data_IF_152696785878
#
_entry.id   IF_152696785878
#
_cell.length_a   1.000
_cell.length_b   1.000
_cell.length_c   1.000
_cell.angle_alpha   90.00
_cell.angle_beta   90.00
_cell.angle_gamma   90.00
#
_symmetry.space_group_name_H-M   'P 1'
#
loop_
_entity.id
_entity.type
_entity.pdbx_description
1 polymer ?
#
# COMPACT_ATOMS: atom_id res chain seq x y z
N UNK A 1 15.94 1.07 -62.83
CA UNK A 1 15.57 0.17 -61.68
C UNK A 1 16.84 -0.17 -60.83
N UNK A 2 15.87 0.43 -59.22
CA UNK A 2 17.15 0.42 -58.35
C UNK A 2 16.46 -1.02 -57.50
N UNK A 3 17.64 -1.22 -57.07
CA UNK A 3 17.32 -2.27 -56.34
C UNK A 3 18.62 -2.44 -55.11
N UNK A 4 18.04 -2.19 -53.54
CA UNK A 4 18.72 -3.06 -52.48
C UNK A 4 20.38 -2.94 -52.29
N UNK A 5 20.25 -1.55 -51.72
CA UNK A 5 21.39 -1.53 -50.40
C UNK A 5 20.63 -2.35 -48.84
N UNK A 6 21.75 -2.30 -47.98
CA UNK A 6 21.09 -2.40 -46.36
C UNK A 6 21.86 -4.10 -46.01
N UNK A 7 22.73 -4.45 -45.97
CA UNK A 7 23.63 -4.02 -45.11
C UNK A 7 23.34 -4.93 -43.99
N UNK A 8 23.80 -6.34 -44.17
CA UNK A 8 23.78 -7.67 -43.00
C UNK A 8 25.02 -7.17 -42.27
N UNK A 9 24.92 -6.43 -41.25
CA UNK A 9 25.85 -6.00 -40.29
C UNK A 9 24.81 -5.83 -38.77
N UNK A 10 25.13 -5.81 -38.00
CA UNK A 10 24.79 -5.48 -36.42
C UNK A 10 23.62 -6.42 -36.20
N UNK A 11 23.51 -7.05 -36.00
CA UNK A 11 22.57 -8.58 -34.76
C UNK A 11 23.30 -8.91 -33.83
N UNK A 12 24.28 -8.17 -33.32
CA UNK A 12 24.94 -8.54 -31.85
C UNK A 12 25.46 -7.66 -31.08
N UNK A 13 24.33 -6.64 -30.68
CA UNK A 13 24.69 -5.90 -29.98
C UNK A 13 23.43 -4.92 -29.29
N UNK A 14 22.61 -5.91 -28.39
CA UNK A 14 21.82 -5.56 -27.35
C UNK A 14 21.52 -6.11 -25.85
N UNK A 15 22.37 -7.35 -26.01
CA UNK A 15 22.25 -8.27 -24.55
C UNK A 15 23.49 -7.58 -23.49
N UNK A 16 23.74 -6.44 -23.45
CA UNK A 16 24.29 -6.05 -22.41
C UNK A 16 23.46 -4.93 -21.63
N UNK A 17 22.11 -5.19 -21.05
CA UNK A 17 21.82 -4.32 -19.94
C UNK A 17 22.83 -4.04 -18.83
N UNK A 18 23.40 -2.98 -19.01
CA UNK A 18 23.98 -2.88 -17.72
C UNK A 18 22.86 -3.02 -16.14
N UNK A 19 23.25 -4.19 -15.58
CA UNK A 19 22.28 -4.05 -14.42
C UNK A 19 22.50 -3.20 -13.27
N UNK A 20 21.90 -1.83 -13.70
CA UNK A 20 22.05 -0.93 -13.20
C UNK A 20 20.93 -1.35 -11.77
N UNK A 21 21.29 -1.90 -10.69
CA UNK A 21 20.53 -2.21 -9.78
C UNK A 21 19.46 -1.50 -9.27
N UNK A 22 18.29 -1.87 -9.13
CA UNK A 22 17.40 -0.91 -8.51
C UNK A 22 17.93 -0.80 -6.95
N UNK A 23 17.34 0.28 -6.54
CA UNK A 23 17.97 0.47 -4.77
C UNK A 23 16.59 0.00 -4.32
N UNK A 24 16.72 -1.62 -3.44
CA UNK A 24 15.95 -2.56 -2.72
C UNK A 24 14.72 -1.58 -2.06
N UNK A 25 15.16 -0.18 -1.62
CA UNK A 25 14.30 0.54 -0.82
C UNK A 25 13.12 1.16 -1.96
N UNK A 26 13.37 1.25 -3.23
CA UNK A 26 12.18 1.90 -3.52
C UNK A 26 11.09 1.22 -3.96
N UNK A 27 11.46 -0.15 -4.47
CA UNK A 27 10.51 -1.29 -4.08
C UNK A 27 9.47 -1.46 -2.96
N UNK A 28 9.98 -1.13 -2.19
CA UNK A 28 9.39 -1.50 -0.63
C UNK A 28 8.93 -0.05 -0.53
N UNK A 29 9.34 1.36 -1.03
CA UNK A 29 8.47 2.45 -0.74
C UNK A 29 7.14 2.25 -1.54
N UNK A 30 7.57 1.35 -2.66
CA UNK A 30 6.08 1.34 -3.20
C UNK A 30 5.45 0.29 -2.86
N UNK A 31 5.67 -0.71 -2.18
CA UNK A 31 4.59 -1.71 -1.79
C UNK A 31 3.90 -0.96 0.05
N UNK A 32 5.09 -0.07 0.38
CA UNK A 32 4.24 0.86 1.38
C UNK A 32 3.15 1.72 0.80
N UNK A 33 3.33 2.28 -0.13
CA UNK A 33 2.53 3.73 -0.90
C UNK A 33 1.27 2.67 -1.25
N UNK A 34 1.27 1.58 -1.65
CA UNK A 34 0.44 1.11 -2.10
C UNK A 34 -0.23 0.70 -1.20
N UNK A 35 -0.35 0.19 -0.52
CA UNK A 35 -1.11 -0.32 1.15
C UNK A 35 -2.15 0.91 1.54
N UNK A 36 -1.31 1.94 1.98
CA UNK A 36 -2.04 3.78 1.26
C UNK A 36 -2.85 3.90 0.86
N UNK A 37 -3.14 3.84 -0.45
CA UNK A 37 -3.81 3.89 -1.67
C UNK A 37 -4.78 2.76 -1.44
N UNK A 38 -4.59 2.00 -1.16
CA UNK A 38 -5.79 0.56 -0.69
C UNK A 38 -6.56 0.80 -0.02
N UNK A 39 -5.65 1.62 1.08
CA UNK A 39 -6.69 1.50 2.49
C UNK A 39 -7.37 2.71 2.57
N UNK A 40 -7.18 3.78 1.53
CA UNK A 40 -8.19 5.20 1.40
C UNK A 40 -9.29 4.38 0.35
N UNK A 41 -8.54 3.86 -0.37
CA UNK A 41 -9.67 2.89 -1.69
C UNK A 41 -11.16 2.59 -1.14
N UNK A 42 -10.45 1.50 0.20
CA UNK A 42 -11.51 1.29 0.76
C UNK A 42 -12.61 1.72 2.23
N UNK A 43 -11.71 2.84 2.45
CA UNK A 43 -11.82 3.76 3.31
C UNK A 43 -13.34 4.71 2.73
N UNK A 44 -12.56 4.82 1.11
CA UNK A 44 -13.86 5.89 0.41
C UNK A 44 -14.91 4.81 0.24
N UNK A 45 -14.95 3.50 -0.54
CA UNK A 45 -15.87 2.70 -0.91
C UNK A 45 -17.13 2.36 0.53
N UNK A 46 -16.38 2.39 1.70
CA UNK A 46 -17.26 1.96 2.79
C UNK A 46 -18.13 3.13 3.24
N UNK A 47 -17.79 4.76 2.76
CA UNK A 47 -18.59 6.18 3.68
C UNK A 47 -18.51 6.98 2.44
N UNK A 48 -17.71 6.82 1.69
CA UNK A 48 -18.12 8.24 0.34
C UNK A 48 -17.77 9.26 0.73
N UNK A 49 -16.79 9.17 1.89
CA UNK A 49 -16.16 10.80 2.07
C UNK A 49 -15.09 10.88 1.22
N UNK A 50 -14.73 12.23 0.59
CA UNK A 50 -14.59 12.92 -0.59
C UNK A 50 -13.07 13.28 0.45
N UNK A 51 -12.80 13.45 1.81
CA UNK A 51 -11.27 13.14 2.03
C UNK A 51 -10.52 11.83 2.22
N UNK A 52 -11.07 10.88 2.19
CA UNK A 52 -10.55 9.82 1.41
C UNK A 52 -9.87 9.52 0.67
N UNK A 53 -11.08 9.85 -0.50
CA UNK A 53 -10.70 10.17 -1.68
C UNK A 53 -9.57 11.52 -2.38
N UNK A 54 -9.47 12.26 -1.50
CA UNK A 54 -8.30 13.25 -2.01
C UNK A 54 -6.71 12.57 -1.04
N UNK A 55 -7.24 12.27 -0.09
CA UNK A 55 -5.91 11.22 0.70
C UNK A 55 -5.19 9.93 -0.18
N UNK A 56 -6.16 9.38 -0.51
CA UNK A 56 -6.04 8.46 -1.65
C UNK A 56 -5.11 8.99 -2.91
N UNK A 57 -5.58 9.96 -3.69
CA UNK A 57 -5.30 10.53 -4.66
C UNK A 57 -3.91 11.58 -4.28
N UNK A 58 -3.77 11.82 -2.71
CA UNK A 58 -1.79 12.01 -2.64
C UNK A 58 -1.57 10.99 -3.03
N UNK A 59 -1.62 9.93 -1.87
CA UNK A 59 -0.92 8.26 -1.99
C UNK A 59 -0.70 8.11 -3.66
N UNK A 60 -1.33 7.98 -4.46
CA UNK A 60 -1.66 7.80 -5.74
C UNK A 60 -0.52 8.58 -6.50
N UNK A 61 -0.22 10.06 -6.53
CA UNK A 61 0.97 10.63 -6.82
C UNK A 61 2.39 10.45 -6.29
N UNK A 62 2.34 10.40 -5.25
CA UNK A 62 3.55 9.94 -4.50
C UNK A 62 3.92 8.21 -5.09
N UNK A 63 3.19 7.61 -5.36
CA UNK A 63 3.40 6.19 -5.80
C UNK A 63 3.81 6.27 -7.25
N UNK A 64 3.04 7.30 -8.40
CA UNK A 64 3.31 7.53 -9.43
C UNK A 64 4.99 8.03 -9.61
N UNK A 65 5.39 8.89 -8.03
CA UNK A 65 7.00 9.78 -8.41
C UNK A 65 7.72 8.35 -7.85
N UNK A 66 7.30 7.60 -7.23
CA UNK A 66 8.48 6.38 -6.61
C UNK A 66 8.40 5.05 -8.04
N UNK A 67 7.22 5.11 -8.40
CA UNK A 67 7.25 3.99 -9.46
C UNK A 67 8.34 4.77 -11.12
N UNK A 68 8.38 5.61 -11.69
CA UNK A 68 9.33 6.42 -12.45
C UNK A 68 10.31 6.01 -11.89
N UNK A 69 10.56 5.92 -10.91
CA UNK A 69 12.51 5.26 -10.17
C UNK A 69 12.48 3.66 -10.69
N UNK A 70 11.48 3.38 -11.06
CA UNK A 70 11.71 1.87 -11.43
C UNK A 70 12.02 1.08 -12.21
N UNK A 71 13.07 0.45 -12.62
CA UNK A 71 12.92 -0.79 -13.45
C UNK A 71 11.72 -1.27 -14.20
N UNK A 72 11.27 -0.60 -15.02
CA UNK A 72 9.78 -1.20 -15.57
C UNK A 72 9.03 -0.35 -14.85
N UNK A 73 9.05 0.87 -15.02
CA UNK A 73 8.41 1.99 -14.84
C UNK A 73 6.95 1.81 -15.74
N UNK A 74 6.94 1.78 -17.16
CA UNK A 74 6.05 1.94 -18.00
C UNK A 74 4.91 1.25 -17.39
N UNK A 75 5.45 -0.18 -16.98
CA UNK A 75 4.23 -1.10 -16.54
C UNK A 75 3.93 -0.92 -15.56
N UNK A 76 4.52 -0.57 -14.13
CA UNK A 76 3.89 0.01 -13.65
C UNK A 76 3.12 0.97 -13.36
N UNK A 77 3.31 2.40 -13.93
CA UNK A 77 2.49 2.88 -14.45
C UNK A 77 1.41 2.55 -15.31
N UNK A 78 1.35 1.80 -16.17
CA UNK A 78 0.33 1.62 -17.06
C UNK A 78 -0.67 0.49 -15.94
N UNK A 79 -0.45 -0.27 -14.98
CA UNK A 79 -1.11 -0.52 -13.65
C UNK A 79 -1.61 0.09 -13.43
N UNK A 80 -1.13 1.20 -12.76
CA UNK A 80 -1.31 2.29 -12.13
C UNK A 80 -2.19 2.98 -12.68
N UNK A 81 -2.65 3.54 -13.79
CA UNK A 81 -3.19 4.01 -14.51
C UNK A 81 -4.25 3.52 -14.38
N UNK A 82 -4.44 2.36 -15.06
CA UNK A 82 -5.75 1.45 -15.02
C UNK A 82 -6.36 1.33 -13.74
N UNK A 83 -5.57 1.06 -13.07
CA UNK A 83 -6.48 1.21 -11.41
C UNK A 83 -6.93 2.32 -10.91
N UNK A 84 -6.45 3.82 -11.43
CA UNK A 84 -7.25 4.88 -11.47
C UNK A 84 -8.56 5.04 -12.08
N UNK A 85 -8.38 4.37 -13.61
CA UNK A 85 -9.59 4.49 -14.21
C UNK A 85 -11.02 3.36 -13.36
N UNK A 86 -10.27 2.27 -12.72
CA UNK A 86 -11.49 1.69 -11.92
C UNK A 86 -11.70 2.08 -10.96
N UNK A 87 -10.36 3.00 -9.75
CA UNK A 87 -10.99 4.40 -8.86
C UNK A 87 -12.02 4.99 -8.90
N UNK A 88 -12.20 5.47 -10.11
CA UNK A 88 -13.13 6.64 -11.00
C UNK A 88 -14.75 6.32 -11.10
N UNK A 89 -14.47 4.68 -11.34
CA UNK A 89 -16.14 4.12 -11.84
C UNK A 89 -16.13 3.65 -9.95
N UNK A 90 -15.46 3.28 -8.91
CA UNK A 90 -15.72 3.29 -7.92
C UNK A 90 -16.57 4.37 -6.99
N UNK A 91 -15.61 5.44 -7.34
CA UNK A 91 -16.26 7.06 -7.09
C UNK A 91 -17.43 6.91 -8.08
N UNK A 92 -17.75 6.83 -9.08
CA UNK A 92 -19.21 6.98 -9.91
C UNK A 92 -20.30 5.95 -9.33
N UNK A 93 -19.57 4.69 -9.12
CA UNK A 93 -20.84 3.91 -8.19
C UNK A 93 -21.43 3.81 -6.65
N UNK A 94 -20.70 5.23 -6.07
CA UNK A 94 -20.77 5.99 -4.91
C UNK A 94 -21.98 6.66 -5.05
N UNK A 95 -21.72 7.00 -6.25
CA UNK A 95 -23.33 8.48 -6.10
C UNK A 95 -23.97 7.97 -6.63
N UNK A 96 -23.88 7.09 -8.09
CA UNK A 96 -24.84 6.65 -9.08
C UNK A 96 -26.02 5.19 -8.62
N UNK A 97 -26.96 5.01 -8.41
CA UNK A 97 -27.90 3.59 -8.12
C UNK A 97 -27.37 2.78 -8.48
N UNK A 98 -27.04 2.54 -10.45
CA UNK A 98 -27.09 1.83 -11.06
C UNK A 98 -25.51 1.09 -11.54
N UNK A 99 -24.58 1.52 -10.73
CA UNK A 99 -23.59 0.80 -10.90
C UNK A 99 -23.43 -0.11 -9.40
N UNK A 100 -23.23 -1.63 -9.50
CA UNK A 100 -22.64 -2.18 -8.59
C UNK A 100 -21.26 -1.71 -7.62
N UNK A 101 -21.26 -1.00 -6.67
CA UNK A 101 -19.85 -0.66 -5.63
C UNK A 101 -19.13 -1.92 -5.20
N UNK A 102 -19.25 -2.65 -5.26
CA UNK A 102 -18.80 -4.26 -4.71
C UNK A 102 -17.92 -4.55 -5.51
N UNK A 103 -18.42 -5.01 -7.06
CA UNK A 103 -17.61 -5.51 -8.22
C UNK A 103 -17.12 -3.91 -8.80
N UNK A 104 -17.53 -3.08 -8.70
CA UNK A 104 -15.45 -1.52 -9.00
C UNK A 104 -14.98 -1.83 -8.15
N UNK A 105 -15.08 -2.20 -7.13
CA UNK A 105 -14.17 -1.75 -5.89
C UNK A 105 -13.56 -3.18 -5.72
N UNK A 106 -14.01 -4.43 -5.93
CA UNK A 106 -13.09 -5.69 -6.82
C UNK A 106 -12.42 -5.31 -7.49
N UNK A 107 -12.69 -5.31 -8.53
CA UNK A 107 -12.06 -4.62 -9.96
C UNK A 107 -10.50 -3.38 -9.51
N UNK A 108 -11.11 -2.54 -9.06
CA UNK A 108 -9.96 -1.85 -8.96
C UNK A 108 -8.85 -2.26 -8.08
N UNK A 109 -8.95 -3.02 -7.01
CA UNK A 109 -8.74 -4.12 -6.07
C UNK A 109 -7.49 -4.96 -6.65
N UNK A 110 -8.09 -5.62 -7.92
CA UNK A 110 -7.55 -6.85 -8.63
C UNK A 110 -6.61 -6.18 -9.02
N UNK A 111 -6.20 -5.24 -10.38
CA UNK A 111 -6.10 -4.71 -11.20
C UNK A 111 -4.63 -3.74 -10.04
N UNK A 112 -5.12 -3.38 -8.72
CA UNK A 112 -4.06 -2.95 -7.91
C UNK A 112 -3.07 -3.98 -7.17
N UNK A 113 -3.24 -5.25 -7.15
CA UNK A 113 -2.60 -6.31 -6.41
C UNK A 113 -1.83 -7.19 -7.65
N UNK A 114 -1.63 -6.55 -8.99
CA UNK A 114 -1.29 -6.46 -9.94
C UNK A 114 0.29 -5.75 -9.81
N UNK A 115 0.80 -4.72 -8.97
CA UNK A 115 1.80 -4.00 -9.07
C UNK A 115 3.07 -4.91 -7.99
N UNK A 116 2.31 -5.72 -7.38
CA UNK A 116 3.65 -6.65 -6.27
C UNK A 116 3.93 -7.48 -7.27
N UNK A 117 3.33 -8.21 -8.24
CA UNK A 117 4.08 -9.13 -9.19
C UNK A 117 4.98 -8.54 -10.61
N UNK A 118 4.93 -7.38 -10.47
CA UNK A 118 6.47 -6.69 -11.35
C UNK A 118 7.34 -5.72 -10.66
N UNK A 119 6.93 -5.79 -8.96
CA UNK A 119 8.19 -5.50 -8.22
C UNK A 119 9.18 -6.57 -7.83
N UNK A 120 10.58 -6.25 -8.13
CA UNK A 120 11.76 -7.19 -7.54
C UNK A 120 11.34 -7.87 -6.19
N UNK A 121 11.50 -9.00 -5.94
CA UNK A 121 11.45 -9.54 -4.38
C UNK A 121 12.19 -9.35 -3.77
N UNK A 122 11.89 -8.68 -2.51
CA UNK A 122 12.67 -8.22 -1.63
C UNK A 122 13.36 -9.53 -0.78
N UNK A 123 14.79 -9.51 -1.67
CA UNK A 123 15.53 -10.51 -1.25
C UNK A 123 16.44 -9.73 0.33
N UNK A 124 16.44 -9.09 0.43
CA UNK A 124 16.55 -8.35 1.49
C UNK A 124 15.75 -8.62 2.97
N UNK A 125 16.94 -9.70 3.73
CA UNK A 125 15.91 -10.64 4.75
C UNK A 125 15.46 -9.70 5.98
N UNK A 126 15.43 -8.18 5.59
CA UNK A 126 14.82 -7.34 7.20
C UNK A 126 13.50 -7.95 7.19
N UNK A 127 13.24 -7.88 8.69
CA UNK A 127 11.79 -8.24 9.19
C UNK A 127 11.04 -6.84 8.42
N UNK A 128 9.83 -7.14 8.39
CA UNK A 128 8.92 -5.81 8.23
C UNK A 128 8.83 -4.88 9.16
N UNK A 129 9.18 -3.54 9.05
CA UNK A 129 9.10 -2.23 9.89
C UNK A 129 7.67 -2.37 10.78
N UNK A 130 7.34 -1.34 11.86
CA UNK A 130 5.79 -1.51 12.75
C UNK A 130 4.84 -0.92 11.68
N UNK A 131 5.42 0.27 11.07
CA UNK A 131 4.97 0.96 9.48
C UNK A 131 4.39 0.44 8.65
N UNK A 132 5.00 -0.75 8.31
CA UNK A 132 4.58 -1.79 7.19
C UNK A 132 3.89 -2.90 8.03
N UNK A 133 4.05 -3.53 9.38
CA UNK A 133 2.61 -4.31 9.69
C UNK A 133 1.23 -3.07 9.91
N UNK A 134 1.71 -1.86 10.81
CA UNK A 134 0.67 -1.18 10.53
C UNK A 134 -0.26 -0.71 9.56
N UNK A 135 0.27 -0.95 8.40
CA UNK A 135 -0.29 -0.46 7.12
C UNK A 135 -1.37 -1.93 6.74
N UNK A 136 -0.42 -3.06 6.69
CA UNK A 136 -0.76 -4.52 6.54
C UNK A 136 -2.41 -4.59 7.38
N UNK A 137 -1.74 -4.09 8.47
CA UNK A 137 -3.12 -4.74 9.80
C UNK A 137 -4.39 -3.55 9.47
N UNK A 138 -4.04 -2.43 8.85
CA UNK A 138 -5.44 -1.48 8.64
C UNK A 138 -6.10 -2.17 7.69
N UNK A 139 -5.40 -2.11 6.06
CA UNK A 139 -6.16 -2.92 4.88
C UNK A 139 -6.40 -4.17 5.25
N UNK A 140 -6.21 -4.94 6.18
CA UNK A 140 -7.10 -6.53 6.37
C UNK A 140 -8.10 -5.82 7.30
N UNK A 141 -8.09 -5.36 8.57
CA UNK A 141 -9.31 -4.56 9.52
C UNK A 141 -10.36 -4.18 8.39
N UNK A 142 -10.13 -3.61 7.44
CA UNK A 142 -10.99 -2.64 7.07
C UNK A 142 -11.71 -3.68 6.17
N UNK A 143 -10.75 -4.34 4.87
CA UNK A 143 -11.33 -5.70 4.13
C UNK A 143 -12.45 -6.93 4.59
N UNK A 144 -12.13 -6.79 5.90
CA UNK A 144 -13.07 -8.09 7.15
C UNK A 144 -14.86 -7.02 7.02
N UNK A 145 -14.67 -6.18 6.92
CA UNK A 145 -15.82 -5.16 7.13
C UNK A 145 -16.61 -4.98 5.45
N UNK A 146 -15.84 -5.38 4.33
CA UNK A 146 -16.05 -4.71 2.61
C UNK A 146 -16.90 -5.95 2.23
N UNK A 147 -18.06 -5.97 1.39
CA UNK A 147 -18.25 -7.38 0.93
C UNK A 147 -16.58 -7.91 -0.13
N UNK A 148 -15.80 -7.52 0.31
CA UNK A 148 -14.28 -7.97 -0.19
C UNK A 148 -13.53 -8.94 0.04
N UNK A 149 -14.46 -8.78 1.68
CA UNK A 149 -13.65 -10.33 2.50
C UNK A 149 -13.59 -11.48 1.83
N UNK A 150 -12.14 -11.94 1.65
CA UNK A 150 -11.97 -13.36 0.81
C UNK A 150 -12.11 -14.01 2.76
N UNK A 151 -12.10 -15.27 3.10
CA UNK A 151 -12.29 -15.56 4.06
C UNK A 151 -11.50 -15.03 4.76
N UNK A 152 -12.06 -15.14 6.33
CA UNK A 152 -11.40 -14.15 7.12
C UNK A 152 -10.36 -15.18 7.23
N UNK A 153 -8.99 -13.88 7.34
CA UNK A 153 -7.62 -14.75 7.59
C UNK A 153 -7.21 -14.06 9.12
N UNK A 154 -8.19 -15.08 10.56
CA UNK A 154 -7.77 -14.38 11.89
C UNK A 154 -6.47 -14.55 12.15
N UNK A 155 -5.79 -16.09 11.52
CA UNK A 155 -4.66 -15.68 11.72
C UNK A 155 -3.33 -15.17 11.62
N UNK A 156 -3.42 -14.43 10.32
CA UNK A 156 -2.45 -13.40 10.20
C UNK A 156 -2.77 -11.95 10.84
N UNK A 157 -4.31 -11.70 11.18
CA UNK A 157 -4.28 -10.76 12.22
C UNK A 157 -4.04 -11.13 13.64
N UNK A 158 -4.02 -11.68 13.93
CA UNK A 158 -3.63 -12.05 15.23
C UNK A 158 -1.92 -12.24 15.36
N UNK A 159 -1.11 -12.72 14.53
CA UNK A 159 -0.08 -12.57 14.25
C UNK A 159 0.30 -11.35 14.00
N UNK A 160 -0.17 -10.26 13.67
CA UNK A 160 0.32 -8.97 12.99
C UNK A 160 -0.05 -8.51 14.28
N UNK A 161 -1.15 -8.86 15.08
CA UNK A 161 -1.23 -8.03 16.54
C UNK A 161 -0.07 -8.22 17.29
N UNK A 162 0.35 -9.44 17.63
CA UNK A 162 1.40 -9.74 18.29
C UNK A 162 2.12 -9.46 17.82
N UNK A 163 3.06 -9.60 16.92
CA UNK A 163 4.48 -8.78 16.25
C UNK A 163 4.36 -6.87 16.20
N UNK A 164 3.49 -6.42 15.81
CA UNK A 164 2.92 -5.03 16.04
C UNK A 164 3.23 -4.54 17.84
N UNK A 165 2.51 -5.57 18.53
CA UNK A 165 2.91 -5.46 19.81
C UNK A 165 4.05 -5.34 20.49
N UNK A 166 4.75 -6.30 19.94
CA UNK A 166 6.56 -7.01 20.24
C UNK A 166 7.62 -5.10 19.97
N UNK A 167 6.70 -5.10 18.66
CA UNK A 167 7.90 -4.03 18.25
C UNK A 167 7.41 -2.24 19.14
N UNK A 168 6.23 -2.29 19.21
CA UNK A 168 5.61 -1.09 19.99
C UNK A 168 6.77 -1.22 21.70
N UNK A 169 6.46 -2.35 22.06
CA UNK A 169 7.07 -2.51 23.18
C UNK A 169 8.58 -2.16 23.41
N UNK A 170 9.11 -3.02 22.01
CA UNK A 170 10.84 -2.53 21.82
C UNK A 170 11.32 -0.76 22.17
N UNK A 171 10.46 -0.51 20.88
CA UNK A 171 10.38 1.20 20.28
C UNK A 171 10.36 2.03 21.67
N UNK A 172 8.93 1.88 22.30
CA UNK A 172 9.09 2.83 23.72
C UNK A 172 9.83 2.26 24.90
N UNK A 173 10.39 1.08 24.76
CA UNK A 173 11.67 0.94 25.85
C UNK A 173 13.23 1.68 25.40
N UNK A 174 13.18 1.90 24.02
CA UNK A 174 14.20 2.02 23.77
C UNK A 174 14.56 3.83 23.57
N UNK A 175 13.13 4.15 23.43
CA UNK A 175 12.98 5.73 23.17
C UNK A 175 11.51 6.77 23.79
N UNK A 176 11.47 6.26 25.36
CA UNK A 176 10.33 6.59 25.66
C UNK A 176 9.54 8.04 25.27
N UNK A 177 10.28 8.54 24.98
CA UNK A 177 10.12 10.16 25.09
C UNK A 177 9.47 10.52 23.44
N UNK A 178 10.48 9.86 22.47
CA UNK A 178 9.48 9.97 21.30
C UNK A 178 8.40 9.03 20.59
N UNK A 179 8.36 7.59 21.41
CA UNK A 179 7.53 6.76 21.41
C UNK A 179 6.13 6.74 22.77
N UNK A 180 5.96 7.32 23.30
CA UNK A 180 5.43 7.43 24.26
C UNK A 180 3.58 7.09 23.85
N UNK A 181 3.51 7.70 22.78
CA UNK A 181 2.05 7.55 22.51
C UNK A 181 1.29 6.68 21.67
N UNK A 182 2.86 5.64 20.93
CA UNK A 182 2.34 4.21 20.60
C UNK A 182 1.55 3.19 21.49
N UNK A 183 1.91 3.06 22.73
CA UNK A 183 1.15 2.07 23.25
C UNK A 183 0.02 2.39 23.82
N UNK A 184 -0.19 3.30 24.02
CA UNK A 184 -1.97 4.19 23.99
C UNK A 184 -2.62 4.38 23.14
N UNK A 185 -2.18 4.37 21.89
CA UNK A 185 -3.29 4.54 19.93
C UNK A 185 -3.26 2.72 20.10
N UNK A 186 -2.26 1.93 20.19
CA UNK A 186 -2.68 0.75 20.14
C UNK A 186 -2.92 0.19 20.84
N UNK A 187 -3.30 0.31 22.14
CA UNK A 187 -4.38 -0.10 23.00
C UNK A 187 -5.36 0.19 22.92
N UNK A 188 -5.98 1.41 22.37
CA UNK A 188 -6.81 2.38 21.65
C UNK A 188 -7.97 1.39 20.36
N UNK A 189 -6.78 1.20 19.61
CA UNK A 189 -6.81 -0.15 18.29
C UNK A 189 -7.23 -1.23 19.13
N UNK A 190 -6.99 -2.12 19.96
CA UNK A 190 -7.16 -2.93 20.09
C UNK A 190 -8.65 -3.26 20.88
N UNK A 191 -8.59 -2.20 21.45
CA UNK A 191 -10.26 -1.94 22.17
C UNK A 191 -11.35 -1.40 21.91
N UNK A 192 -11.44 -0.79 20.67
CA UNK A 192 -12.04 0.02 19.62
C UNK A 192 -12.44 -0.46 18.56
N UNK A 193 -12.15 -1.72 18.62
CA UNK A 193 -12.60 -3.05 17.57
C UNK A 193 -14.16 -3.63 18.30
N UNK A 194 -14.82 -2.97 18.71
CA UNK A 194 -15.91 -4.02 19.32
C UNK A 194 -16.91 -4.48 18.83
N UNK A 195 -17.65 -5.62 19.04
CA UNK A 195 -17.80 -6.70 18.20
C UNK A 195 -17.04 -6.90 16.69
N UNK A 196 -16.04 -6.90 16.41
CA UNK A 196 -14.90 -7.29 15.65
C UNK A 196 -15.26 -6.36 14.48
N UNK A 197 -15.65 -4.87 14.36
CA UNK A 197 -15.76 -3.92 13.21
C UNK A 197 -15.09 -2.71 14.02
N UNK A 198 -13.57 -2.09 12.58
CA UNK A 198 -13.35 -0.53 13.36
C UNK A 198 -14.43 0.42 13.19
N UNK A 199 -14.21 1.52 14.06
CA UNK A 199 -15.10 2.32 13.80
C UNK A 199 -13.71 3.22 13.26
N UNK A 200 -14.88 2.77 11.83
CA UNK A 200 -13.79 3.69 10.64
C UNK A 200 -12.58 4.67 10.96
N UNK A 201 -13.70 5.46 11.17
CA UNK A 201 -12.91 7.11 11.62
C UNK A 201 -11.77 7.13 12.57
N UNK A 202 -12.23 6.53 13.94
CA UNK A 202 -11.33 6.91 14.45
C UNK A 202 -10.06 5.74 14.53
N UNK A 203 -10.48 4.41 14.42
CA UNK A 203 -9.68 3.21 13.45
C UNK A 203 -8.49 4.42 12.56
N UNK A 204 -8.93 4.42 11.24
CA UNK A 204 -7.94 4.92 10.76
C UNK A 204 -7.24 6.45 11.14
N UNK A 205 -8.16 7.26 12.20
CA UNK A 205 -7.15 8.56 12.74
C UNK A 205 -6.03 7.94 13.72
N UNK A 206 -6.52 6.71 14.35
CA UNK A 206 -5.27 6.36 15.09
C UNK A 206 -4.14 5.66 14.10
N UNK A 207 -4.41 4.90 13.45
CA UNK A 207 -3.61 4.56 12.40
C UNK A 207 -2.61 5.67 11.78
N UNK A 208 -3.33 6.90 11.07
CA UNK A 208 -2.38 7.81 10.69
C UNK A 208 -1.67 8.27 11.28
N UNK A 209 -1.95 8.69 13.12
CA UNK A 209 -1.48 8.91 14.19
C UNK A 209 -0.09 8.43 14.50
N UNK A 210 -0.14 6.94 14.56
CA UNK A 210 1.24 6.16 14.81
C UNK A 210 1.70 6.12 13.74
N UNK A 211 1.61 6.32 12.48
CA UNK A 211 2.35 6.37 10.62
C UNK A 211 3.23 7.67 10.97
N UNK A 212 2.60 8.36 11.06
CA UNK A 212 3.04 9.89 11.13
C UNK A 212 4.34 10.46 11.90
N UNK A 213 3.92 9.36 13.41
CA UNK A 213 4.97 9.61 14.60
C UNK A 213 6.19 8.68 14.35
N UNK A 214 5.95 7.17 13.35
CA UNK A 214 7.11 6.78 13.46
C UNK A 214 8.23 7.08 11.80
N UNK A 215 7.57 8.66 10.96
CA UNK A 215 8.09 8.73 9.90
C UNK A 215 8.59 10.49 10.35
N UNK A 216 8.52 10.87 11.72
CA UNK A 216 8.98 12.37 12.55
C UNK A 216 10.52 11.78 12.89
N UNK A 217 10.16 10.20 13.28
CA UNK A 217 11.62 10.09 14.22
C UNK A 217 12.27 8.71 13.58
N UNK A 218 13.45 9.91 12.45
CA UNK A 218 14.82 8.92 11.73
C UNK A 218 15.21 7.92 12.42
N UNK A 219 15.32 6.64 11.84
CA UNK A 219 16.02 5.83 12.17
C UNK A 219 17.35 6.05 12.55
N UNK A 220 17.82 6.24 14.05
CA UNK A 220 18.84 6.80 14.53
C UNK A 220 19.45 5.09 14.89
N UNK A 221 19.96 4.39 13.87
CA UNK A 221 20.81 3.41 14.04
C UNK A 221 21.61 3.19 14.92
N UNK A 222 21.87 2.38 15.90
CA UNK A 222 23.10 2.40 16.48
C UNK A 222 24.33 1.56 15.91
#
# INVERSE_FOLDING_TARGET
MRDLRIIATALSLALFFPLSYAQAGTAANIRSTSLDVERYLLLYGKGGDERFWARMSEAENQLGEQIKKEKGAATLEAILSTYQGYAETVRAAYSEKDLDLGTSLAQALDIFNLLDSFLPVDITSSPPSLADNLRIFAVLSIRQDTPLAKARDPETIDRLTRDISAQIDSLASQNTGAYQQLPLRWKYLQTAHRDGKPLIYPFNAQIESMLAQLEQVPDENP
#
